data_IF_135647208637
#
_entry.id   IF_135647208637
#
_cell.length_a   1.000
_cell.length_b   1.000
_cell.length_c   1.000
_cell.angle_alpha   90.00
_cell.angle_beta   90.00
_cell.angle_gamma   90.00
#
_symmetry.space_group_name_H-M   'P 1'
#
loop_
_entity.id
_entity.type
_entity.pdbx_description
1 polymer ?
#
# COMPACT_ATOMS: atom_id res chain seq x y z
N UNK A 1 -6.15 -18.35 8.38
CA UNK A 1 -7.33 -17.95 7.42
C UNK A 1 -6.54 -16.80 7.25
N UNK A 2 -6.87 -16.21 5.80
CA UNK A 2 -6.53 -15.35 5.48
C UNK A 2 -7.70 -14.25 5.47
N UNK A 3 -7.68 -13.12 6.18
CA UNK A 3 -8.99 -12.07 6.49
C UNK A 3 -9.97 -11.57 5.21
N UNK A 4 -10.66 -11.15 5.06
CA UNK A 4 -11.71 -10.73 3.90
C UNK A 4 -11.31 -9.80 3.11
N UNK A 5 -10.79 -8.80 3.41
CA UNK A 5 -9.35 -7.63 3.07
C UNK A 5 -8.57 -8.10 2.30
N UNK A 6 -8.32 -9.32 2.82
CA UNK A 6 -6.67 -9.94 2.27
C UNK A 6 -7.09 -11.04 1.15
N UNK A 7 -8.45 -11.65 0.79
CA UNK A 7 -8.91 -12.45 -0.32
C UNK A 7 -9.45 -10.86 -1.25
N UNK A 8 -10.19 -10.39 -1.12
CA UNK A 8 -10.64 -9.32 -2.15
C UNK A 8 -9.10 -8.54 -2.77
N UNK A 9 -8.05 -8.10 -1.84
CA UNK A 9 -6.85 -7.45 -2.72
C UNK A 9 -6.32 -9.01 -3.85
N UNK A 10 -6.85 -9.99 -3.57
CA UNK A 10 -6.45 -10.75 -4.52
C UNK A 10 -7.21 -10.76 -5.70
N UNK A 11 -7.93 -10.47 -5.81
CA UNK A 11 -9.08 -10.48 -7.19
C UNK A 11 -8.70 -8.63 -7.58
N UNK A 12 -8.21 -7.55 -7.34
CA UNK A 12 -8.13 -6.54 -7.54
C UNK A 12 -6.84 -6.64 -8.46
N UNK A 13 -7.66 -5.74 -10.31
CA UNK A 13 -6.73 -5.83 -11.18
C UNK A 13 -6.14 -4.34 -11.30
N UNK A 14 -6.58 -3.39 -10.42
CA UNK A 14 -5.99 -1.91 -10.62
C UNK A 14 -5.90 -1.41 -9.40
N UNK A 15 -5.17 -0.16 -9.07
CA UNK A 15 -4.94 0.58 -7.69
C UNK A 15 -6.59 1.27 -7.59
N UNK A 16 -7.58 1.36 -8.55
CA UNK A 16 -8.85 1.60 -7.89
C UNK A 16 -9.97 0.79 -7.50
N UNK A 17 -9.40 -0.65 -7.89
CA UNK A 17 -10.41 -1.43 -6.93
C UNK A 17 -9.60 -1.81 -5.72
N UNK A 18 -8.74 -1.78 -5.06
CA UNK A 18 -7.77 -1.60 -3.78
C UNK A 18 -8.40 -0.19 -3.15
N UNK A 19 -8.81 1.07 -3.96
CA UNK A 19 -9.58 2.23 -3.25
C UNK A 19 -11.26 1.78 -3.00
N UNK A 20 -11.41 1.17 -4.00
CA UNK A 20 -13.00 0.80 -3.54
C UNK A 20 -13.21 -0.30 -2.71
N UNK A 21 -12.38 -1.11 -2.53
CA UNK A 21 -12.36 -1.96 -1.53
C UNK A 21 -12.41 -1.03 0.12
N UNK A 22 -11.25 -0.43 -0.12
CA UNK A 22 -11.22 0.32 1.35
C UNK A 22 -12.20 0.69 1.71
N UNK A 23 -12.84 1.41 0.34
CA UNK A 23 -14.34 2.31 1.13
C UNK A 23 -14.99 1.42 1.63
N UNK A 24 -15.44 0.46 2.07
CA UNK A 24 -16.53 -0.36 1.63
C UNK A 24 -16.29 -0.83 3.30
N UNK A 25 -15.14 -0.73 3.69
CA UNK A 25 -14.76 -1.52 5.56
C UNK A 25 -15.14 -0.58 6.32
N UNK A 26 -15.65 -1.35 7.70
CA UNK A 26 -16.15 -0.48 8.90
C UNK A 26 -15.18 -0.71 9.45
N UNK A 27 -14.78 0.82 10.45
CA UNK A 27 -13.71 0.62 10.81
C UNK A 27 -13.32 1.96 12.19
N UNK A 28 -12.79 1.47 13.44
CA UNK A 28 -13.03 3.12 14.64
C UNK A 28 -12.22 3.89 13.82
N UNK A 29 -11.97 4.98 14.53
CA UNK A 29 -11.67 6.28 14.31
C UNK A 29 -10.02 5.93 13.33
N UNK A 30 -8.96 5.61 14.19
CA UNK A 30 -7.91 5.31 13.54
C UNK A 30 -7.79 4.63 12.32
N UNK A 31 -8.39 3.51 12.40
CA UNK A 31 -8.65 2.72 11.62
C UNK A 31 -9.38 3.20 10.24
N UNK A 32 -10.05 4.01 9.88
CA UNK A 32 -10.47 4.71 9.49
C UNK A 32 -10.26 6.21 9.01
N UNK A 33 -8.84 6.82 9.70
CA UNK A 33 -8.22 7.53 8.96
C UNK A 33 -6.69 6.39 8.60
N UNK A 34 -6.48 5.62 8.56
CA UNK A 34 -5.45 4.82 8.39
C UNK A 34 -5.88 4.26 6.64
N UNK A 35 -7.17 3.78 6.82
CA UNK A 35 -7.65 3.27 5.21
C UNK A 35 -8.09 4.61 4.44
N UNK A 36 -8.69 5.84 4.92
CA UNK A 36 -8.45 6.86 4.42
C UNK A 36 -7.29 7.43 3.66
N UNK A 37 -6.40 7.53 4.23
CA UNK A 37 -4.87 7.47 3.56
C UNK A 37 -4.52 6.38 2.73
N UNK A 38 -4.30 5.18 2.59
CA UNK A 38 -3.93 4.32 2.22
C UNK A 38 -5.26 3.98 0.73
N UNK A 39 -6.34 4.40 0.56
CA UNK A 39 -7.08 4.77 -0.47
C UNK A 39 -6.68 6.38 -1.04
N UNK A 40 -6.39 6.98 -0.70
CA UNK A 40 -6.18 8.28 -1.04
C UNK A 40 -4.50 8.01 -2.28
N UNK A 41 -3.74 7.41 -1.19
CA UNK A 41 -2.37 6.78 -2.10
C UNK A 41 -2.68 5.77 -3.36
N UNK A 42 -3.57 4.82 -3.06
CA UNK A 42 -4.35 4.36 -4.22
C UNK A 42 -4.88 4.98 -5.29
N UNK A 43 -5.76 5.66 -5.11
CA UNK A 43 -5.90 6.54 -6.12
C UNK A 43 -4.97 7.67 -6.99
N UNK A 44 -4.00 7.87 -6.41
CA UNK A 44 -2.78 8.63 -6.42
C UNK A 44 -2.07 7.81 -7.52
N UNK A 45 -1.77 6.54 -7.49
CA UNK A 45 -0.97 5.52 -8.13
C UNK A 45 -1.75 5.19 -9.02
N UNK A 46 -2.87 4.93 -9.26
CA UNK A 46 -4.06 4.60 -10.71
C UNK A 46 -4.14 5.57 -11.67
N UNK A 47 -3.84 6.98 -11.11
CA UNK A 47 -4.32 8.45 -11.96
C UNK A 47 -2.64 8.66 -12.42
N UNK A 48 -1.34 7.94 -12.06
CA UNK A 48 -0.24 8.39 -12.01
C UNK A 48 0.85 7.48 -13.18
N UNK A 49 0.42 6.18 -12.89
CA UNK A 49 0.12 5.04 -13.48
C UNK A 49 -0.86 4.60 -14.80
N UNK A 50 -1.67 4.78 -14.80
CA UNK A 50 -2.71 5.26 -15.98
C UNK A 50 -2.32 6.34 -16.65
N UNK A 51 -2.21 7.58 -16.25
CA UNK A 51 -1.33 8.62 -17.59
C UNK A 51 -0.25 8.27 -18.13
N UNK A 52 0.71 7.18 -17.69
CA UNK A 52 1.82 7.24 -18.41
C UNK A 52 1.60 5.48 -19.04
N UNK A 53 0.62 4.69 -18.67
CA UNK A 53 0.50 3.53 -20.07
C UNK A 53 -0.36 3.95 -20.78
N UNK A 54 -0.99 4.74 -20.84
CA UNK A 54 -2.19 5.27 -21.92
C UNK A 54 -1.60 6.44 -22.73
N UNK A 55 -0.14 6.54 -22.14
CA UNK A 55 0.97 7.74 -23.23
C UNK A 55 0.34 8.84 -23.36
N UNK A 56 -0.01 9.01 -21.87
CA UNK A 56 -1.17 11.07 -22.12
C UNK A 56 0.43 11.81 -22.22
N UNK A 57 0.00 13.19 -22.39
CA UNK A 57 1.51 13.65 -22.74
C UNK A 57 2.23 13.82 -21.58
N UNK A 58 3.42 14.35 -21.95
CA UNK A 58 4.39 14.48 -21.21
C UNK A 58 4.48 15.20 -19.91
N UNK A 59 3.23 16.31 -20.14
CA UNK A 59 3.61 17.63 -19.27
C UNK A 59 2.12 16.49 -17.98
N UNK A 60 1.34 16.13 -18.49
CA UNK A 60 -0.05 15.44 -17.53
C UNK A 60 1.00 14.16 -16.83
N UNK A 61 1.52 13.82 -17.95
CA UNK A 61 2.66 12.28 -16.76
C UNK A 61 3.40 13.10 -15.39
N UNK A 62 4.32 14.29 -15.74
CA UNK A 62 5.00 14.83 -15.21
C UNK A 62 4.04 15.27 -13.96
N UNK A 63 3.00 15.87 -13.82
CA UNK A 63 1.69 16.38 -13.41
C UNK A 63 0.99 15.13 -12.26
N UNK A 64 0.71 14.34 -12.89
CA UNK A 64 0.34 13.05 -11.71
C UNK A 64 1.65 12.56 -11.13
N UNK A 65 2.73 12.15 -11.70
CA UNK A 65 3.97 11.95 -10.92
C UNK A 65 4.39 12.77 -9.52
N UNK A 66 4.28 14.14 -9.98
CA UNK A 66 4.62 15.62 -8.93
C UNK A 66 3.22 15.19 -7.10
N UNK A 67 2.22 15.07 -7.85
CA UNK A 67 0.97 14.90 -7.79
C UNK A 67 1.25 13.30 -6.19
N UNK A 68 1.62 12.23 -6.88
CA UNK A 68 1.44 11.04 -6.27
C UNK A 68 2.61 11.09 -5.00
N UNK A 69 3.91 12.00 -5.78
CA UNK A 69 5.08 12.62 -4.67
C UNK A 69 4.53 13.24 -3.19
N UNK A 70 3.67 14.29 -3.91
CA UNK A 70 3.14 15.07 -2.59
C UNK A 70 2.05 14.14 -1.46
N UNK A 71 1.46 13.68 -2.45
CA UNK A 71 0.61 12.45 -1.51
C UNK A 71 1.64 11.19 -0.77
N UNK A 72 2.27 10.83 -1.51
CA UNK A 72 3.33 9.98 -0.14
C UNK A 72 3.89 10.58 0.39
N UNK A 73 4.37 12.17 0.76
CA UNK A 73 5.04 12.87 1.78
C UNK A 73 3.55 13.06 2.40
N UNK A 74 2.20 13.38 2.41
CA UNK A 74 1.38 13.75 3.11
C UNK A 74 1.21 12.44 4.24
N UNK A 75 0.96 11.19 3.03
CA UNK A 75 0.87 9.64 4.03
C UNK A 75 1.91 9.82 5.15
N UNK A 76 3.14 10.04 4.84
CA UNK A 76 4.28 9.87 5.53
C UNK A 76 4.00 10.74 6.73
N UNK A 77 3.91 11.57 6.35
CA UNK A 77 3.63 12.50 7.89
C UNK A 77 2.83 12.17 8.62
N UNK A 78 1.23 11.83 8.22
CA UNK A 78 0.42 11.46 8.98
C UNK A 78 1.11 10.11 9.55
N UNK A 79 1.53 9.20 8.87
CA UNK A 79 2.52 7.77 9.81
C UNK A 79 3.33 8.27 10.87
N UNK A 80 4.12 9.36 10.66
CA UNK A 80 4.81 9.57 12.15
C UNK A 80 4.31 10.47 13.20
N UNK A 81 3.03 10.87 13.03
CA UNK A 81 2.33 11.36 14.33
C UNK A 81 2.66 10.53 15.70
N UNK A 82 2.68 10.97 16.96
CA UNK A 82 2.59 10.38 18.00
C UNK A 82 1.70 9.73 18.51
N UNK A 83 0.75 10.22 18.07
CA UNK A 83 -0.87 9.74 18.25
C UNK A 83 -1.26 8.07 18.03
N UNK A 84 -0.43 7.79 17.05
CA UNK A 84 -0.40 6.30 16.53
C UNK A 84 -0.12 5.25 17.25
N UNK A 85 -1.24 4.64 17.67
CA UNK A 85 -0.92 3.66 18.27
C UNK A 85 -0.95 2.10 18.16
N UNK A 86 -0.29 2.14 16.15
CA UNK A 86 -0.17 1.11 15.29
C UNK A 86 1.47 0.79 15.69
N UNK A 87 2.27 1.94 16.07
CA UNK A 87 3.77 1.94 15.72
C UNK A 87 4.31 0.62 16.86
N UNK A 88 4.05 0.04 17.85
CA UNK A 88 3.66 -0.95 18.42
C UNK A 88 3.88 -2.32 17.99
N UNK A 89 3.11 -2.47 16.77
CA UNK A 89 3.00 -4.00 15.58
C UNK A 89 4.28 -4.05 14.84
N UNK A 90 4.78 -5.05 14.77
CA UNK A 90 6.15 -5.59 14.47
C UNK A 90 5.77 -5.25 12.31
N UNK A 91 4.54 -5.72 12.30
CA UNK A 91 4.60 -5.17 10.40
C UNK A 91 4.35 -3.76 10.24
N UNK A 92 4.56 -2.34 11.15
CA UNK A 92 4.46 -1.26 11.01
C UNK A 92 5.52 -1.34 10.07
N UNK A 93 6.83 -2.04 10.30
CA UNK A 93 7.94 -1.46 9.89
C UNK A 93 8.27 -1.98 8.64
N UNK A 94 7.57 -3.19 8.07
CA UNK A 94 7.60 -3.74 6.96
C UNK A 94 6.58 -2.72 5.60
N UNK A 95 5.41 -2.10 6.32
CA UNK A 95 4.88 -1.26 5.56
C UNK A 95 5.56 -0.10 5.24
N UNK A 96 6.44 0.56 6.40
CA UNK A 96 7.47 1.62 6.79
C UNK A 96 8.62 2.03 5.36
N UNK A 97 9.31 0.52 5.45
CA UNK A 97 10.23 0.67 4.29
C UNK A 97 9.81 0.06 3.06
N UNK A 98 8.05 -0.69 3.12
CA UNK A 98 7.47 -0.46 1.45
C UNK A 98 7.26 1.45 0.99
N UNK A 99 7.09 1.89 1.81
CA UNK A 99 6.58 3.04 1.19
C UNK A 99 7.90 4.04 1.08
N UNK A 100 8.71 4.18 2.01
CA UNK A 100 10.06 4.63 2.06
C UNK A 100 11.14 3.78 0.67
N UNK A 101 10.15 2.85 -0.03
CA UNK A 101 11.25 2.52 -1.20
C UNK A 101 10.55 2.66 -2.45
N UNK A 102 8.82 2.68 -2.30
CA UNK A 102 7.79 3.36 -2.89
C UNK A 102 8.38 5.15 -3.62
N UNK A 103 8.57 5.70 -2.44
CA UNK A 103 9.12 7.30 -2.28
C UNK A 103 9.95 7.22 -3.04
N UNK A 104 11.31 6.86 -2.85
CA UNK A 104 12.35 6.78 -3.49
C UNK A 104 12.24 6.21 -5.04
N UNK A 105 11.20 5.48 -5.55
CA UNK A 105 11.62 5.10 -6.68
C UNK A 105 10.33 5.59 -7.53
N UNK A 106 9.58 6.67 -6.66
CA UNK A 106 8.42 7.85 -7.65
C UNK A 106 10.08 8.82 -7.78
N UNK A 107 10.45 9.08 -6.95
CA UNK A 107 11.88 10.65 -7.39
C UNK A 107 12.45 9.44 -8.45
N UNK A 108 13.13 8.57 -8.58
CA UNK A 108 13.87 8.33 -9.55
C UNK A 108 13.12 8.49 -10.88
N UNK A 109 11.72 7.98 -10.57
CA UNK A 109 10.72 8.17 -12.22
C UNK A 109 10.28 9.82 -12.45
N UNK A 110 10.48 10.59 -11.51
CA UNK A 110 10.28 11.66 -11.77
C UNK A 110 11.64 12.85 -12.33
N UNK A 111 12.66 11.84 -11.87
CA UNK A 111 13.55 12.59 -12.82
C UNK A 111 14.04 12.26 -13.37
N UNK A 112 13.71 10.97 -14.47
CA UNK A 112 13.82 10.03 -15.58
C UNK A 112 13.40 11.18 -16.59
N UNK A 113 11.67 11.18 -15.95
CA UNK A 113 10.90 12.16 -16.94
C UNK A 113 11.37 13.22 -17.31
N UNK A 114 11.58 14.29 -16.20
CA UNK A 114 12.15 15.70 -16.49
C UNK A 114 13.70 15.74 -17.17
N UNK A 115 14.70 14.60 -16.73
CA UNK A 115 15.75 14.54 -18.12
C UNK A 115 14.96 13.71 -19.45
N UNK A 116 14.28 13.21 -19.84
CA UNK A 116 13.97 12.82 -21.07
C UNK A 116 14.54 11.58 -21.11
N UNK A 117 15.38 10.53 -19.91
CA UNK A 117 15.65 9.54 -19.93
C UNK A 117 15.52 8.63 -20.59
N UNK A 118 16.10 7.33 -21.12
CA UNK A 118 15.96 6.08 -21.90
C UNK A 118 15.46 5.16 -20.70
N UNK A 119 15.68 5.49 -19.60
CA UNK A 119 16.25 4.71 -18.34
C UNK A 119 14.55 4.72 -17.73
N UNK A 120 13.51 5.63 -18.19
CA UNK A 120 12.48 6.43 -17.69
C UNK A 120 11.36 5.09 -17.39
N UNK A 121 11.50 4.12 -18.74
CA UNK A 121 10.59 2.96 -18.38
C UNK A 121 11.02 1.72 -17.40
N UNK A 122 12.21 1.95 -17.34
CA UNK A 122 12.83 0.80 -16.05
C UNK A 122 12.37 1.70 -14.93
N UNK A 123 12.22 2.86 -14.43
CA UNK A 123 12.08 3.48 -13.09
C UNK A 123 10.74 3.35 -12.79
N UNK A 124 9.67 3.89 -13.95
CA UNK A 124 8.85 3.49 -13.84
C UNK A 124 8.07 1.74 -13.51
N UNK A 125 8.76 0.99 -14.15
CA UNK A 125 8.11 -0.42 -13.76
C UNK A 125 8.78 -0.89 -12.35
N UNK A 126 10.11 -0.23 -11.69
CA UNK A 126 10.42 -0.19 -10.72
C UNK A 126 9.52 0.55 -9.33
N UNK A 127 8.97 1.35 -10.15
CA UNK A 127 8.08 2.33 -9.15
C UNK A 127 6.51 1.65 -9.02
N UNK A 128 5.77 1.11 -9.99
CA UNK A 128 4.80 0.35 -9.94
C UNK A 128 4.92 -1.35 -9.52
N UNK A 129 6.18 -1.78 -8.91
CA UNK A 129 6.20 -2.60 -8.61
C UNK A 129 6.59 -2.42 -6.62
N UNK A 130 7.13 -1.43 -6.42
CA UNK A 130 7.33 -0.81 -5.32
C UNK A 130 5.40 -0.25 -4.67
N UNK A 131 4.82 0.42 -5.53
CA UNK A 131 3.26 0.70 -5.64
C UNK A 131 2.55 -0.65 -5.13
N UNK A 132 2.53 -1.84 -5.68
CA UNK A 132 1.75 -3.01 -5.55
C UNK A 132 2.26 -3.59 -4.32
N UNK A 133 3.60 -3.61 -3.92
CA UNK A 133 4.32 -4.04 -2.42
C UNK A 133 3.75 -3.52 -1.34
N UNK A 134 4.04 -1.59 -1.35
CA UNK A 134 3.39 -0.76 -0.37
C UNK A 134 1.73 -1.06 -0.43
N UNK A 135 1.24 -0.66 -1.07
CA UNK A 135 -0.62 -1.31 -0.85
C UNK A 135 -0.97 -2.64 -0.42
N UNK A 136 0.06 -3.72 -0.68
CA UNK A 136 -0.24 -4.78 -0.14
C UNK A 136 -0.02 -4.83 1.24
N UNK A 137 1.48 -4.40 1.63
CA UNK A 137 1.91 -4.33 3.21
C UNK A 137 0.47 -3.82 3.90
N UNK A 138 0.16 -2.63 3.29
CA UNK A 138 -1.24 -1.57 3.80
C UNK A 138 -2.15 -2.49 4.26
N UNK A 139 -2.64 -2.92 3.31
CA UNK A 139 -3.99 -3.86 3.29
C UNK A 139 -3.39 -5.19 4.50
N UNK A 140 -2.32 -5.92 4.77
CA UNK A 140 -2.21 -6.76 5.63
C UNK A 140 -2.13 -6.02 6.81
N UNK A 141 -2.12 -4.89 7.55
CA UNK A 141 -1.86 -4.09 8.24
C UNK A 141 -3.07 -3.83 8.70
N UNK A 142 -4.47 -3.77 8.04
CA UNK A 142 -5.63 -2.67 8.01
C UNK A 142 -6.44 -4.48 8.67
N UNK A 143 -6.22 -6.09 7.87
CA UNK A 143 -6.60 -7.10 8.10
C UNK A 143 -6.11 -7.50 9.25
N UNK A 144 -4.98 -7.33 9.25
CA UNK A 144 -4.37 -8.06 10.71
C UNK A 144 -4.95 -6.81 12.17
N UNK A 145 -5.26 -5.61 12.11
CA UNK A 145 -5.38 -4.81 13.39
C UNK A 145 -7.30 -4.96 13.36
N UNK A 146 -7.88 -5.43 12.21
CA UNK A 146 -9.31 -5.76 12.10
C UNK A 146 -9.19 -7.00 12.76
N UNK A 147 -8.82 -7.83 12.80
CA UNK A 147 -8.77 -9.31 13.32
C UNK A 147 -8.28 -9.52 14.81
N UNK A 148 -7.12 -8.39 15.23
CA UNK A 148 -6.81 -7.92 16.52
C UNK A 148 -7.71 -7.63 17.75
N UNK A 149 -8.68 -6.27 16.77
CA UNK A 149 -9.53 -5.12 17.54
C UNK A 149 -10.53 -6.26 17.57
N UNK A 150 -10.88 -7.38 16.73
CA UNK A 150 -12.26 -8.43 17.41
C UNK A 150 -11.72 -9.38 18.25
N UNK A 151 -10.62 -9.93 18.47
CA UNK A 151 -10.24 -10.90 19.47
C UNK A 151 -10.19 -10.07 20.86
N UNK A 152 -9.81 -8.77 20.71
CA UNK A 152 -9.95 -7.88 22.27
C UNK A 152 -11.59 -7.83 22.42
N UNK A 153 -12.44 -7.62 21.64
CA UNK A 153 -14.06 -7.33 21.89
C UNK A 153 -14.62 -8.41 22.21
N UNK A 154 -13.62 -9.61 21.77
CA UNK A 154 -14.46 -11.26 22.09
C UNK A 154 -13.86 -11.83 23.13
N UNK A 155 -12.77 -11.06 24.30
CA UNK A 155 -12.69 -11.73 24.98
C UNK A 155 -13.25 -11.35 26.65
N UNK A 156 -14.03 -12.53 27.72
CA UNK A 156 -14.26 -12.38 28.66
C UNK A 156 -12.72 -12.32 29.06
N UNK A 157 -13.20 -12.06 30.55
CA UNK A 157 -11.81 -11.41 31.23
C UNK A 157 -10.89 -12.44 32.02
N UNK A 158 -10.43 -13.61 31.37
CA UNK A 158 -9.27 -14.06 31.53
C UNK A 158 -8.19 -13.99 30.73
N UNK A 159 -6.91 -13.96 31.35
CA UNK A 159 -5.60 -14.42 30.72
C UNK A 159 -5.05 -13.75 29.70
N UNK A 160 -4.07 -12.72 29.81
CA UNK A 160 -3.88 -12.11 28.70
C UNK A 160 -3.28 -13.08 27.25
N UNK A 161 -3.60 -12.48 25.95
CA UNK A 161 -3.49 -13.09 25.12
C UNK A 161 -1.85 -12.59 24.84
N UNK A 162 -1.45 -13.84 24.46
CA UNK A 162 0.14 -14.49 23.66
C UNK A 162 -0.02 -13.85 22.36
N UNK A 163 1.10 -13.33 22.00
CA UNK A 163 1.09 -12.30 20.76
C UNK A 163 1.12 -13.84 19.58
N UNK A 164 0.20 -13.82 18.25
CA UNK A 164 0.10 -14.94 17.62
C UNK A 164 1.68 -14.75 16.52
N UNK A 165 1.64 -16.16 16.49
CA UNK A 165 3.27 -16.17 16.01
C UNK A 165 3.29 -16.04 14.41
N UNK A 166 3.72 -15.72 13.36
CA UNK A 166 3.86 -15.54 11.96
C UNK A 166 3.52 -16.60 11.16
N UNK A 167 2.87 -17.06 11.14
CA UNK A 167 2.35 -18.20 9.55
C UNK A 167 3.02 -17.60 8.47
N UNK A 168 4.00 -17.46 7.89
CA UNK A 168 3.80 -17.03 6.63
C UNK A 168 3.32 -17.61 5.70
N UNK A 169 2.51 -16.77 5.21
CA UNK A 169 1.27 -17.09 4.67
C UNK A 169 1.76 -17.43 3.37
N UNK A 170 1.10 -18.62 2.46
CA UNK A 170 1.40 -19.18 1.17
C UNK A 170 0.88 -18.34 -0.04
N UNK A 171 0.20 -16.90 0.01
CA UNK A 171 0.29 -16.14 -1.02
C UNK A 171 1.30 -15.10 -1.65
N UNK A 172 2.69 -15.07 -0.71
CA UNK A 172 3.79 -14.96 -1.25
C UNK A 172 4.71 -15.96 -2.57
N UNK A 173 4.33 -17.24 -2.26
CA UNK A 173 4.55 -18.26 -3.39
C UNK A 173 3.94 -17.70 -4.83
N UNK A 174 2.57 -17.49 -4.06
CA UNK A 174 1.56 -16.56 -4.97
C UNK A 174 2.31 -15.25 -6.23
N UNK A 175 2.45 -14.50 -5.06
CA UNK A 175 3.01 -13.31 -5.78
C UNK A 175 4.57 -13.47 -6.83
N UNK A 176 5.35 -14.36 -6.01
CA UNK A 176 6.60 -15.20 -6.53
C UNK A 176 6.35 -15.36 -7.77
N UNK A 177 5.35 -16.51 -8.50
CA UNK A 177 5.38 -17.43 -9.32
C UNK A 177 4.32 -16.28 -10.33
N UNK A 178 3.96 -15.34 -9.85
CA UNK A 178 3.24 -14.33 -10.77
C UNK A 178 4.65 -13.36 -11.82
N UNK A 179 5.51 -13.18 -10.59
CA UNK A 179 6.73 -12.83 -11.16
C UNK A 179 7.42 -13.72 -12.31
N UNK A 180 7.33 -15.01 -12.04
CA UNK A 180 8.12 -15.78 -12.92
C UNK A 180 7.14 -15.50 -14.36
N UNK A 181 5.98 -15.17 -14.43
CA UNK A 181 5.34 -15.31 -15.63
C UNK A 181 5.59 -14.32 -16.29
N UNK A 182 6.07 -13.55 -16.12
CA UNK A 182 6.45 -11.93 -17.25
C UNK A 182 7.83 -11.98 -17.36
N UNK A 183 9.17 -12.83 -17.25
CA UNK A 183 9.79 -12.95 -17.54
C UNK A 183 10.13 -13.89 -19.07
#
# INVERSE_FOLDING_TARGET
MAGPLTQASQTAQSFADISYLLRECVADEQLRLLRDNISALAKALDLAVGARRHRRDANTIARRAGALAQELRQHQAVLCSPEAGWKTMYEWASYQRALRELAQAVQRWREALAQRSSHEGAAFDQMEQWAWRALGEGLLLLDMYQQGAGLVMSSTPEEPPSPPSPQRSSWWQAVLQRWQRWH
#
